data_IF_730782492374
#
_entry.id   IF_730782492374
#
_cell.length_a   1.000
_cell.length_b   1.000
_cell.length_c   1.000
_cell.angle_alpha   90.00
_cell.angle_beta   90.00
_cell.angle_gamma   90.00
#
_symmetry.space_group_name_H-M   'P 1'
#
loop_
_entity.id
_entity.type
_entity.pdbx_description
1 polymer ?
#
# COMPACT_ATOMS: atom_id res chain seq x y z
N UNK A 1 8.38 59.39 65.15
CA UNK A 1 8.16 58.03 64.76
C UNK A 1 7.55 57.88 63.40
N UNK A 2 8.64 57.74 62.88
CA UNK A 2 8.24 57.80 60.68
C UNK A 2 7.86 56.19 60.70
N UNK A 3 7.01 55.65 60.58
CA UNK A 3 6.93 54.27 60.47
C UNK A 3 7.14 54.09 58.34
N UNK A 4 8.61 53.47 58.34
CA UNK A 4 8.74 53.09 57.00
C UNK A 4 7.81 51.97 55.90
N UNK A 5 7.29 52.48 55.33
CA UNK A 5 6.64 51.24 54.53
C UNK A 5 7.13 50.54 53.40
N UNK A 6 8.11 49.68 53.45
CA UNK A 6 8.83 49.20 52.39
C UNK A 6 7.60 48.22 51.37
N UNK A 7 7.73 49.00 50.51
CA UNK A 7 7.01 48.70 49.20
C UNK A 7 7.80 47.01 48.71
N UNK A 8 7.36 45.89 48.63
CA UNK A 8 8.04 44.80 48.22
C UNK A 8 7.15 44.92 46.44
N UNK A 9 8.00 45.23 45.54
CA UNK A 9 7.20 44.76 44.09
C UNK A 9 7.90 43.30 43.28
N UNK A 10 7.03 42.45 43.67
CA UNK A 10 7.39 40.92 43.18
C UNK A 10 7.30 41.01 41.88
N UNK A 11 8.26 41.00 40.90
CA UNK A 11 8.69 41.21 39.70
C UNK A 11 7.84 39.14 39.28
N UNK A 12 6.45 39.19 38.54
CA UNK A 12 5.86 37.79 37.86
C UNK A 12 6.90 38.27 36.55
N UNK A 13 8.11 37.09 36.33
CA UNK A 13 8.41 36.67 35.20
C UNK A 13 7.84 35.76 34.74
N UNK A 14 6.45 36.14 33.67
CA UNK A 14 5.85 35.15 32.88
C UNK A 14 6.87 34.14 31.72
N UNK A 15 7.55 33.21 32.12
CA UNK A 15 8.25 32.77 31.29
C UNK A 15 7.08 31.95 30.07
N UNK A 16 7.35 32.41 29.03
CA UNK A 16 6.65 32.10 27.92
C UNK A 16 7.45 30.71 27.03
N UNK A 17 6.84 29.34 27.96
CA UNK A 17 7.38 28.38 27.35
C UNK A 17 7.34 28.18 25.92
N UNK A 18 7.60 28.76 25.12
CA UNK A 18 7.89 28.41 23.51
C UNK A 18 8.12 26.69 23.05
N UNK A 19 6.68 25.86 22.85
CA UNK A 19 6.62 24.68 22.66
C UNK A 19 6.86 24.48 21.23
N UNK A 20 8.53 24.09 21.34
CA UNK A 20 9.44 23.61 20.03
C UNK A 20 8.06 22.50 19.72
N UNK A 21 7.21 22.37 18.48
CA UNK A 21 6.28 21.69 17.74
C UNK A 21 7.47 20.83 17.16
N UNK A 22 7.71 19.81 17.60
CA UNK A 22 8.79 18.58 16.82
C UNK A 22 8.11 18.47 15.75
N UNK A 23 8.27 18.69 14.42
CA UNK A 23 7.64 18.19 12.87
C UNK A 23 7.46 16.58 12.96
N UNK A 24 5.95 16.57 13.39
CA UNK A 24 5.03 15.69 13.54
C UNK A 24 5.27 14.98 12.14
N UNK A 25 6.16 13.70 11.94
CA UNK A 25 6.45 12.80 10.73
C UNK A 25 4.86 12.36 11.02
N UNK A 26 4.39 12.66 9.30
CA UNK A 26 2.91 12.09 8.82
C UNK A 26 3.40 10.53 8.95
N UNK A 27 2.33 9.92 9.33
CA UNK A 27 2.01 8.62 9.68
C UNK A 27 1.09 7.91 8.22
N UNK A 28 1.22 7.42 7.67
CA UNK A 28 0.34 6.83 6.50
C UNK A 28 0.33 5.13 7.26
N UNK A 29 -0.83 5.07 7.30
CA UNK A 29 -1.90 3.49 7.89
C UNK A 29 -3.05 3.72 6.46
N UNK A 30 -2.36 2.54 5.66
CA UNK A 30 -3.13 1.93 5.02
C UNK A 30 -3.81 0.83 5.19
N UNK A 31 -5.21 0.53 5.34
CA UNK A 31 -5.80 -0.72 5.49
C UNK A 31 -6.19 -1.40 4.73
N UNK A 32 -6.61 -2.25 4.81
CA UNK A 32 -7.05 -3.63 3.34
C UNK A 32 -7.80 -4.67 4.40
N UNK A 33 -9.48 -3.98 4.10
CA UNK A 33 -10.41 -5.16 4.31
C UNK A 33 -11.01 -5.88 3.15
N UNK A 34 -10.58 -7.23 3.33
CA UNK A 34 -10.83 -8.48 3.05
C UNK A 34 -12.32 -8.52 2.43
N UNK A 35 -12.98 -8.74 3.50
CA UNK A 35 -14.35 -8.96 3.21
C UNK A 35 -15.47 -7.85 2.67
N UNK A 36 -14.74 -6.56 2.59
CA UNK A 36 -15.59 -5.78 2.11
C UNK A 36 -14.89 -5.23 0.53
N UNK A 37 -13.64 -5.64 0.72
CA UNK A 37 -12.83 -5.11 -0.64
C UNK A 37 -12.59 -3.55 -1.08
N UNK A 38 -12.23 -2.77 0.53
CA UNK A 38 -12.16 -1.91 0.67
C UNK A 38 -10.88 -1.51 1.16
N UNK A 39 -9.73 -0.45 0.53
CA UNK A 39 -8.76 0.21 1.46
C UNK A 39 -9.26 1.39 1.86
N UNK A 40 -8.98 1.68 3.47
CA UNK A 40 -8.85 3.30 3.83
C UNK A 40 -7.42 3.47 3.74
N UNK A 41 -7.06 5.11 3.24
CA UNK A 41 -5.66 5.28 3.87
C UNK A 41 -5.93 6.84 4.75
N UNK A 42 -5.69 6.48 5.56
CA UNK A 42 -5.31 8.14 6.63
C UNK A 42 -3.67 8.36 7.02
N UNK A 43 -3.70 9.62 6.81
CA UNK A 43 -2.37 10.42 7.55
C UNK A 43 -2.84 10.77 9.04
N UNK A 44 -1.66 10.84 9.94
CA UNK A 44 -1.54 11.32 11.09
C UNK A 44 -3.25 10.88 12.01
N UNK A 45 -3.26 9.97 11.45
CA UNK A 45 -4.65 9.37 12.35
C UNK A 45 -5.96 9.77 11.42
N UNK A 46 -6.33 10.58 10.59
CA UNK A 46 -7.13 11.44 9.71
C UNK A 46 -7.43 10.74 8.22
N UNK A 47 -8.71 10.50 8.42
CA UNK A 47 -8.56 9.29 6.77
C UNK A 47 -8.91 10.23 5.54
N UNK A 48 -7.91 10.42 4.83
CA UNK A 48 -7.70 10.90 3.52
C UNK A 48 -8.62 10.26 2.65
N UNK A 49 -8.52 9.22 2.46
CA UNK A 49 -8.89 8.01 1.25
C UNK A 49 -10.07 7.03 1.25
N UNK A 50 -11.34 6.51 0.65
CA UNK A 50 -11.36 5.22 0.97
C UNK A 50 -11.73 4.47 -0.52
N UNK A 51 -11.55 3.57 -1.13
CA UNK A 51 -11.19 3.14 -2.32
C UNK A 51 -11.49 1.69 -2.36
N UNK A 52 -11.99 1.26 -3.28
CA UNK A 52 -12.77 0.02 -3.61
C UNK A 52 -11.25 -0.73 -4.24
N UNK A 53 -10.68 -1.60 -3.50
CA UNK A 53 -9.58 -2.59 -4.27
C UNK A 53 -10.19 -4.27 -4.45
N UNK A 54 -9.16 -4.85 -5.56
CA UNK A 54 -9.73 -6.54 -5.46
C UNK A 54 -8.10 -7.19 -4.99
N UNK A 55 -8.86 -7.97 -3.98
CA UNK A 55 -7.39 -8.75 -3.21
C UNK A 55 -7.52 -10.42 -3.77
N UNK A 56 -6.89 -11.03 -3.31
CA UNK A 56 -6.58 -12.50 -3.70
C UNK A 56 -8.07 -13.04 -4.09
N UNK A 57 -7.95 -13.80 -5.13
CA UNK A 57 -9.13 -14.94 -5.03
C UNK A 57 -9.19 -15.99 -4.37
N UNK A 58 -9.84 -16.91 -4.54
CA UNK A 58 -10.23 -18.35 -3.64
C UNK A 58 -8.99 -19.05 -4.00
N UNK A 59 -7.63 -19.12 -3.45
CA UNK A 59 -6.57 -20.10 -3.58
C UNK A 59 -5.49 -19.00 -3.37
N UNK A 60 -5.64 -18.05 -3.46
CA UNK A 60 -4.65 -17.10 -3.72
C UNK A 60 -4.86 -15.90 -3.04
N UNK A 61 -4.85 -16.08 -1.62
CA UNK A 61 -5.41 -15.16 -0.50
C UNK A 61 -4.19 -14.58 -0.14
N UNK A 62 -4.59 -12.96 -0.14
CA UNK A 62 -3.65 -11.95 0.27
C UNK A 62 -3.50 -11.80 1.56
N UNK A 63 -1.89 -11.98 2.30
CA UNK A 63 -1.97 -12.64 3.29
C UNK A 63 -2.18 -11.26 4.47
N UNK A 64 -2.72 -12.02 5.87
CA UNK A 64 -3.72 -10.95 6.54
C UNK A 64 -1.80 -10.49 7.79
N UNK A 65 -2.32 -9.33 8.10
CA UNK A 65 -0.56 -8.79 8.82
C UNK A 65 -0.42 -7.26 8.72
N UNK A 66 0.46 -7.10 9.48
CA UNK A 66 1.35 -5.82 9.70
C UNK A 66 2.37 -5.23 8.58
N UNK A 67 2.51 -4.71 8.21
CA UNK A 67 3.65 -5.02 6.82
C UNK A 67 4.14 -2.97 7.11
N UNK A 68 5.59 -3.01 7.05
CA UNK A 68 5.72 -2.25 6.21
C UNK A 68 6.52 -2.50 4.89
N UNK A 69 6.36 -0.97 4.11
CA UNK A 69 6.54 -1.56 3.02
C UNK A 69 8.29 -1.11 2.82
N UNK A 70 8.53 -1.92 1.42
CA UNK A 70 10.18 -2.13 1.58
C UNK A 70 10.55 -1.71 -0.37
N UNK A 71 9.68 -1.81 -1.41
CA UNK A 71 9.94 -1.27 -2.45
C UNK A 71 9.07 -0.79 -3.21
N UNK A 72 9.37 -0.16 -3.97
CA UNK A 72 8.33 0.37 -5.03
C UNK A 72 8.87 0.45 -6.33
N UNK A 73 8.37 0.57 -7.39
CA UNK A 73 8.37 0.65 -8.52
C UNK A 73 7.43 1.19 -9.60
N UNK A 74 7.49 2.26 -10.03
CA UNK A 74 6.75 2.84 -11.24
C UNK A 74 6.14 2.49 -12.18
N UNK A 75 7.01 1.18 -12.74
CA UNK A 75 6.34 0.02 -13.33
C UNK A 75 6.84 -1.23 -13.17
N UNK A 76 6.37 -2.20 -12.67
CA UNK A 76 6.74 -3.44 -12.62
C UNK A 76 5.95 -4.45 -13.64
N UNK A 77 6.68 -5.45 -13.75
CA UNK A 77 5.80 -6.75 -14.35
C UNK A 77 6.42 -7.41 -13.72
N UNK A 78 5.12 -8.55 -13.86
CA UNK A 78 5.11 -9.99 -12.88
C UNK A 78 5.71 -10.99 -13.62
N UNK A 79 6.99 -11.88 -13.00
CA UNK A 79 7.55 -12.78 -13.78
C UNK A 79 6.23 -14.26 -13.75
N UNK A 80 5.78 -14.09 -12.65
CA UNK A 80 5.14 -15.52 -12.58
C UNK A 80 3.99 -15.21 -13.30
N UNK A 81 2.79 -14.31 -13.49
CA UNK A 81 1.67 -14.32 -14.26
C UNK A 81 2.10 -13.43 -15.31
N UNK A 82 2.57 -14.14 -16.28
CA UNK A 82 2.28 -13.72 -18.26
C UNK A 82 2.76 -12.37 -18.48
N UNK A 83 3.89 -11.98 -17.44
CA UNK A 83 4.23 -10.58 -17.35
C UNK A 83 3.98 -9.60 -17.21
N UNK A 84 2.68 -9.81 -16.46
CA UNK A 84 1.68 -9.12 -16.23
C UNK A 84 2.10 -7.13 -15.61
N UNK A 85 1.72 -6.00 -16.18
CA UNK A 85 2.08 -4.73 -15.40
C UNK A 85 1.53 -4.25 -14.41
N UNK A 86 1.89 -4.20 -13.59
CA UNK A 86 1.77 -3.76 -12.07
C UNK A 86 2.15 -2.27 -11.80
N UNK A 87 1.61 -1.01 -12.53
CA UNK A 87 2.46 0.49 -12.48
C UNK A 87 1.62 0.59 -11.16
N UNK A 88 2.74 1.43 -10.34
CA UNK A 88 2.61 1.95 -9.09
C UNK A 88 2.82 0.68 -7.98
N UNK A 89 3.88 0.01 -8.62
CA UNK A 89 3.51 -0.75 -7.13
C UNK A 89 4.42 -0.70 -5.74
N UNK A 90 3.80 -1.29 -4.99
CA UNK A 90 4.36 -0.66 -3.29
C UNK A 90 4.18 -2.27 -2.80
N UNK A 91 5.47 -2.81 -3.08
CA UNK A 91 5.84 -4.61 -1.95
C UNK A 91 5.46 -4.18 -0.76
N UNK A 92 4.68 -5.01 0.15
CA UNK A 92 4.86 -5.33 1.20
C UNK A 92 4.74 -6.63 1.92
N UNK A 93 5.36 -7.47 1.35
CA UNK A 93 5.46 -9.05 1.38
C UNK A 93 6.76 -9.11 0.92
N UNK A 94 7.98 -9.79 1.58
CA UNK A 94 8.97 -10.57 0.35
C UNK A 94 8.62 -11.60 -0.35
N UNK A 95 7.41 -11.92 -0.38
CA UNK A 95 6.56 -13.08 -1.47
C UNK A 95 6.20 -12.47 -2.43
N UNK A 96 6.23 -10.91 -2.67
CA UNK A 96 6.18 -10.93 -3.87
C UNK A 96 4.50 -9.68 -4.23
N UNK A 97 3.57 -9.98 -2.62
CA UNK A 97 2.67 -9.29 -2.42
C UNK A 97 2.67 -7.37 -2.55
N UNK A 98 1.80 -6.93 -3.62
CA UNK A 98 1.94 -5.43 -3.97
C UNK A 98 0.82 -4.83 -3.78
N UNK A 99 0.81 -3.53 -3.74
CA UNK A 99 -0.41 -2.63 -3.88
C UNK A 99 -0.22 -2.07 -5.47
N UNK A 100 -0.97 -2.06 -6.41
CA UNK A 100 -0.31 -1.81 -7.83
C UNK A 100 -2.11 -1.35 -8.40
N UNK A 101 -1.40 -0.18 -9.38
CA UNK A 101 -2.37 -0.18 -10.08
C UNK A 101 -3.16 -1.14 -11.12
N UNK A 102 -4.45 -1.08 -11.77
CA UNK A 102 -5.19 -2.13 -12.43
C UNK A 102 -5.81 -1.67 -13.60
N UNK A 103 -6.13 -2.16 -14.71
CA UNK A 103 -7.04 -1.55 -15.36
C UNK A 103 -7.97 -2.78 -15.55
N UNK A 104 -7.80 -4.27 -14.82
CA UNK A 104 -8.45 -5.07 -15.07
C UNK A 104 -10.32 -4.65 -13.99
N UNK A 105 -11.46 -4.68 -14.72
CA UNK A 105 -12.99 -4.89 -14.11
C UNK A 105 -13.16 -5.72 -13.04
N UNK A 106 -12.81 -5.77 -12.06
CA UNK A 106 -12.86 -6.22 -10.72
C UNK A 106 -12.56 -5.76 -9.46
N UNK A 107 -12.59 -4.61 -9.21
CA UNK A 107 -12.32 -3.66 -7.97
C UNK A 107 -13.71 -4.02 -7.60
N UNK A 108 -13.66 -4.02 -6.27
CA UNK A 108 -14.84 -4.51 -5.05
C UNK A 108 -14.90 -6.12 -5.03
N UNK A 109 -14.10 -6.67 -5.79
CA UNK A 109 -14.23 -8.28 -5.90
C UNK A 109 -12.73 -9.26 -5.62
N UNK A 110 -12.71 -10.00 -5.08
CA UNK A 110 -11.61 -10.79 -4.45
C UNK A 110 -10.68 -11.25 -5.76
N UNK A 111 -10.13 -10.93 -7.52
CA UNK A 111 -10.19 -11.96 -8.22
C UNK A 111 -8.56 -11.54 -8.56
N UNK A 112 -7.65 -11.15 -7.69
CA UNK A 112 -6.50 -11.43 -7.89
C UNK A 112 -5.29 -12.35 -7.29
N UNK A 113 -4.31 -12.37 -7.53
CA UNK A 113 -3.49 -13.64 -7.78
C UNK A 113 -2.66 -12.85 -6.13
N UNK A 114 -3.31 -12.91 -5.22
CA UNK A 114 -2.63 -12.56 -3.90
C UNK A 114 -2.57 -10.21 -3.60
N UNK A 115 -1.91 -10.28 -4.93
CA UNK A 115 -1.74 -8.90 -4.81
C UNK A 115 -2.82 -7.49 -4.40
N UNK A 116 -2.85 -6.43 -4.39
CA UNK A 116 -4.01 -5.61 -3.84
C UNK A 116 -3.83 -4.54 -4.97
N UNK A 117 -5.21 -4.99 -6.08
CA UNK A 117 -5.12 -3.92 -7.23
C UNK A 117 -6.10 -2.71 -6.85
N UNK A 118 -5.33 -1.59 -7.24
CA UNK A 118 -6.21 -0.16 -7.23
C UNK A 118 -6.82 0.32 -8.74
N UNK A 119 -7.16 0.98 -8.99
CA UNK A 119 -7.64 1.68 -10.35
C UNK A 119 -6.21 2.53 -10.50
N UNK A 120 -6.00 2.70 -11.92
CA UNK A 120 -4.52 3.40 -11.87
C UNK A 120 -4.54 4.74 -11.70
N UNK A 121 -5.67 5.91 -11.08
CA UNK A 121 -5.53 7.16 -10.94
C UNK A 121 -5.44 6.60 -9.32
N UNK A 122 -6.00 5.36 -8.45
CA UNK A 122 -6.14 5.70 -7.52
C UNK A 122 -4.24 4.71 -6.62
N UNK A 123 -3.83 4.00 -7.63
CA UNK A 123 -2.15 3.67 -7.26
C UNK A 123 -1.12 4.63 -7.84
N UNK A 124 -1.61 5.38 -8.18
CA UNK A 124 -0.56 7.15 -8.55
C UNK A 124 -0.86 7.88 -7.32
N UNK A 125 -2.03 7.86 -7.21
CA UNK A 125 -2.30 8.79 -5.69
C UNK A 125 -1.70 8.12 -4.48
N UNK A 126 -1.69 7.07 -4.26
CA UNK A 126 -1.35 6.29 -3.32
C UNK A 126 0.19 6.12 -2.94
N UNK A 127 1.00 6.09 -4.41
CA UNK A 127 2.37 5.85 -4.66
C UNK A 127 3.12 7.07 -4.78
N UNK A 128 2.45 8.43 -5.06
CA UNK A 128 3.13 10.06 -4.72
C UNK A 128 3.40 10.15 -3.38
N UNK A 129 1.87 9.87 -2.75
CA UNK A 129 1.54 10.12 -1.14
C UNK A 129 2.93 9.09 -0.58
N UNK A 130 3.17 7.89 -0.70
CA UNK A 130 4.28 7.30 -0.05
C UNK A 130 5.57 7.46 -0.52
N UNK A 131 5.59 8.15 -1.46
CA UNK A 131 7.04 8.67 -1.82
C UNK A 131 7.27 9.89 -1.40
N UNK A 132 6.49 10.70 -1.05
CA UNK A 132 6.62 11.82 -0.60
C UNK A 132 6.89 11.96 1.28
N UNK A 133 5.76 10.92 1.97
CA UNK A 133 5.96 10.51 3.34
C UNK A 133 7.50 9.80 3.85
N UNK A 134 7.57 8.71 2.91
CA UNK A 134 8.40 7.33 3.35
C UNK A 134 7.49 6.17 3.45
N UNK A 135 8.31 5.47 2.99
CA UNK A 135 8.31 3.89 2.96
C UNK A 135 7.95 3.13 4.92
N UNK A 136 9.41 3.86 5.57
CA UNK A 136 9.35 3.78 6.63
C UNK A 136 8.63 4.26 7.93
N UNK A 137 7.47 5.47 7.29
CA UNK A 137 6.48 5.74 7.79
C UNK A 137 5.03 5.35 7.72
N UNK A 138 5.18 4.30 6.48
CA UNK A 138 3.74 3.95 5.76
C UNK A 138 3.78 2.53 7.18
N UNK A 139 2.30 1.90 7.20
CA UNK A 139 2.06 0.82 7.88
C UNK A 139 0.71 0.40 6.50
N UNK A 140 0.79 -0.87 6.47
CA UNK A 140 -0.10 -1.98 5.65
C UNK A 140 -0.25 -2.96 6.58
N UNK A 141 -1.74 -2.67 6.65
CA UNK A 141 -2.82 -3.72 7.77
C UNK A 141 -3.61 -4.50 6.70
N UNK A 142 -3.66 -5.94 6.32
CA UNK A 142 -4.50 -6.61 5.91
C UNK A 142 -5.24 -7.41 6.47
N UNK A 143 -6.42 -7.27 7.00
CA UNK A 143 -7.05 -8.41 7.65
C UNK A 143 -8.64 -8.88 6.91
N UNK A 144 -8.72 -9.84 7.56
CA UNK A 144 -10.45 -10.43 7.67
C UNK A 144 -10.17 -11.46 6.72
N UNK A 145 -11.26 -12.29 6.53
CA UNK A 145 -11.04 -13.39 6.04
C UNK A 145 -11.53 -13.26 4.11
N UNK A 146 -11.10 -14.00 3.44
CA UNK A 146 -11.34 -13.89 1.69
C UNK A 146 -12.63 -14.16 1.28
N UNK A 147 -13.19 -13.05 1.32
CA UNK A 147 -14.82 -13.58 0.57
C UNK A 147 -14.54 -14.58 -0.22
N UNK A 148 -15.76 -15.40 -0.91
CA UNK A 148 -15.50 -16.44 -1.54
C UNK A 148 -15.38 -16.16 -2.85
N UNK A 149 -14.54 -16.03 -3.56
CA UNK A 149 -14.18 -15.06 -4.77
C UNK A 149 -14.67 -16.26 -5.94
N UNK A 150 -14.91 -15.66 -6.92
CA UNK A 150 -15.03 -16.29 -8.15
C UNK A 150 -13.68 -15.97 -8.58
N UNK A 151 -12.96 -17.35 -8.86
CA UNK A 151 -11.46 -18.19 -9.77
C UNK A 151 -12.55 -18.73 -10.37
N UNK A 152 -12.68 -17.55 -11.78
CA UNK A 152 -12.75 -18.35 -12.91
C UNK A 152 -11.17 -18.69 -13.65
N UNK A 153 -11.09 -20.14 -13.67
CA UNK A 153 -10.05 -20.47 -14.04
C UNK A 153 -9.75 -20.08 -16.22
N UNK A 154 -8.98 -18.58 -15.63
CA UNK A 154 -8.54 -17.83 -16.91
C UNK A 154 -7.58 -18.70 -17.73
N UNK A 155 -7.85 -20.22 -18.35
CA UNK A 155 -6.95 -20.92 -18.85
C UNK A 155 -5.33 -21.34 -18.01
N UNK A 156 -5.28 -22.97 -17.67
CA UNK A 156 -4.29 -23.72 -17.26
C UNK A 156 -3.18 -22.87 -17.84
N UNK A 157 -1.89 -22.43 -16.84
CA UNK A 157 -0.63 -22.31 -17.06
C UNK A 157 -0.16 -22.45 -17.87
N UNK A 158 -0.11 -21.87 -19.38
CA UNK A 158 0.18 -22.59 -20.58
C UNK A 158 1.67 -23.08 -20.84
N UNK A 159 1.90 -24.67 -19.84
CA UNK A 159 2.82 -25.12 -20.23
C UNK A 159 4.08 -24.70 -21.29
N UNK A 160 5.20 -23.74 -20.87
CA UNK A 160 6.10 -23.75 -21.91
C UNK A 160 6.65 -24.47 -22.72
N UNK A 161 6.14 -25.03 -23.98
CA UNK A 161 6.18 -25.91 -24.79
C UNK A 161 7.63 -25.91 -25.57
N UNK A 162 8.06 -26.72 -25.16
CA UNK A 162 9.90 -26.58 -25.68
C UNK A 162 10.24 -26.44 -26.43
N UNK A 163 10.70 -25.08 -27.10
CA UNK A 163 11.41 -24.99 -28.17
C UNK A 163 11.63 -26.04 -28.75
N UNK A 164 10.89 -26.59 -30.10
CA UNK A 164 11.10 -27.42 -31.22
C UNK A 164 12.27 -26.84 -31.84
N UNK A 165 13.74 -27.71 -31.77
CA UNK A 165 14.65 -27.06 -32.51
C UNK A 165 14.39 -27.24 -34.18
N UNK A 166 14.97 -26.48 -34.95
CA UNK A 166 14.20 -25.99 -36.05
C UNK A 166 15.10 -26.94 -36.81
N UNK A 167 14.70 -28.57 -37.01
CA UNK A 167 15.18 -29.64 -37.70
C UNK A 167 14.66 -28.72 -39.28
N UNK A 168 16.22 -28.45 -39.71
CA UNK A 168 17.05 -28.10 -41.14
C UNK A 168 16.77 -29.23 -41.67
N UNK A 169 16.05 -29.48 -42.40
CA UNK A 169 15.82 -30.28 -43.72
C UNK A 169 16.76 -29.85 -44.89
N UNK A 170 18.15 -29.58 -45.00
CA UNK A 170 18.52 -29.48 -46.42
C UNK A 170 18.89 -30.97 -46.95
N UNK A 171 17.77 -31.17 -47.94
CA UNK A 171 18.19 -32.41 -48.56
C UNK A 171 19.03 -31.68 -50.40
N UNK A 172 19.61 -32.07 -50.08
CA UNK A 172 20.57 -31.75 -51.64
C UNK A 172 19.92 -32.87 -52.92
#
# INVERSE_FOLDING_TARGET
MRRLRLLAIAFLVAGVACAASAPAFANILIQIDKPSQTMTVSVDGQLLYRWPVSTGATGFSTPDGSYTPFRMEVMHYSQEWDNAGMPHAIFFTTRGHSIHGSDHPGLGTPVSHGCVRLSLTNATTLYDLVTAEGMGKTSVIVRGDDPPGYYTPSQPPQQKRPFAPFGGLFRF
#
